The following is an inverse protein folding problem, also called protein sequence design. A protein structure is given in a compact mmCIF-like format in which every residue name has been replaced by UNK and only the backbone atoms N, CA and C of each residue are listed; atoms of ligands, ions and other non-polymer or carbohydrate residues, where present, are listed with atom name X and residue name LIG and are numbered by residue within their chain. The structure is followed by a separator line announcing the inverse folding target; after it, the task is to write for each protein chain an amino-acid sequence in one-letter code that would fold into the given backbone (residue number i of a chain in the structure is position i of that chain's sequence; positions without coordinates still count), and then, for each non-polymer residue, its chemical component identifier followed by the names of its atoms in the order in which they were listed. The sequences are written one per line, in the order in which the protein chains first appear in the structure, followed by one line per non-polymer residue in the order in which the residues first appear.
data_IF_254116617354
#
_entry.id   IF_254116617354
#
_cell.length_a   1.000
_cell.length_b   1.000
_cell.length_c   1.000
_cell.angle_alpha   90.00
_cell.angle_beta   90.00
_cell.angle_gamma   90.00
#
_symmetry.space_group_name_H-M   'P 1'
#
loop_
_entity.id
_entity.type
_entity.pdbx_description
1 polymer ?
#
# COMPACT_ATOMS: atom_id res chain seq x y z
N UNK A 1 -26.20 4.39 -22.12
CA UNK A 1 -25.09 4.04 -20.93
C UNK A 1 -25.99 2.11 -20.45
N UNK A 2 -25.05 1.31 -20.35
CA UNK A 2 -25.40 -0.07 -19.86
C UNK A 2 -26.88 0.21 -19.13
N UNK A 3 -26.77 0.88 -17.74
CA UNK A 3 -27.37 1.10 -17.07
C UNK A 3 -29.50 1.06 -17.12
N UNK A 4 -29.34 1.85 -18.67
CA UNK A 4 -30.73 2.59 -19.42
C UNK A 4 -31.10 0.99 -20.16
N UNK A 5 -30.45 0.05 -20.02
CA UNK A 5 -31.10 -1.05 -20.40
C UNK A 5 -31.08 -2.51 -19.23
N UNK A 6 -30.01 -2.31 -18.36
CA UNK A 6 -30.39 -3.32 -17.14
C UNK A 6 -30.91 -2.80 -15.76
N UNK A 7 -31.38 -1.52 -15.91
CA UNK A 7 -31.88 -1.21 -14.85
C UNK A 7 -30.59 -1.00 -13.31
N UNK A 8 -31.32 -0.95 -12.05
CA UNK A 8 -30.23 -0.76 -11.40
C UNK A 8 -29.80 -2.23 -11.11
N UNK A 9 -28.24 -2.68 -11.01
CA UNK A 9 -27.25 -3.97 -10.80
C UNK A 9 -26.24 -3.63 -10.44
N UNK A 10 -26.73 -4.75 -8.95
CA UNK A 10 -25.40 -4.85 -8.01
C UNK A 10 -23.75 -4.68 -8.74
N UNK A 11 -23.68 -5.40 -9.82
CA UNK A 11 -22.49 -5.46 -10.50
C UNK A 11 -22.31 -4.07 -11.39
N UNK A 12 -22.64 -3.39 -11.73
CA UNK A 12 -22.82 -1.88 -12.43
C UNK A 12 -22.15 -0.98 -11.40
N UNK A 13 -23.16 -0.90 -10.51
CA UNK A 13 -22.68 -0.17 -9.37
C UNK A 13 -21.38 -0.14 -8.11
N UNK A 14 -21.20 -1.73 -8.74
CA UNK A 14 -19.59 -1.96 -7.72
C UNK A 14 -18.66 -1.76 -8.46
N UNK A 15 -18.51 -1.79 -9.89
CA UNK A 15 -17.61 -1.23 -11.09
C UNK A 15 -17.80 -0.21 -10.89
N UNK A 16 -18.67 0.64 -10.96
CA UNK A 16 -18.70 2.02 -11.07
C UNK A 16 -17.64 2.70 -9.81
N UNK A 17 -18.25 2.43 -8.66
CA UNK A 17 -17.53 2.45 -7.41
C UNK A 17 -16.03 2.10 -7.36
N UNK A 18 -15.90 1.17 -7.60
CA UNK A 18 -14.44 0.46 -8.02
C UNK A 18 -13.32 1.79 -8.76
N UNK A 19 -14.34 1.99 -9.79
CA UNK A 19 -13.28 2.76 -10.76
C UNK A 19 -12.85 4.35 -9.82
N UNK A 20 -14.40 5.22 -9.18
CA UNK A 20 -13.74 6.20 -8.36
C UNK A 20 -12.79 6.00 -7.53
N UNK A 21 -13.36 4.81 -6.84
CA UNK A 21 -12.17 4.16 -5.47
C UNK A 21 -10.88 3.75 -6.41
N UNK A 22 -10.46 3.04 -7.02
CA UNK A 22 -9.00 2.96 -7.71
C UNK A 22 -8.24 4.62 -8.33
N UNK A 23 -8.77 5.27 -8.92
CA UNK A 23 -8.50 6.49 -9.08
C UNK A 23 -7.71 7.27 -8.07
N UNK A 24 -8.67 7.32 -6.84
CA UNK A 24 -7.58 7.24 -5.45
C UNK A 24 -6.68 6.57 -5.24
N UNK A 25 -6.94 5.02 -5.19
CA UNK A 25 -6.13 4.38 -4.44
C UNK A 25 -4.33 4.15 -5.69
N UNK A 26 -4.27 4.38 -6.65
CA UNK A 26 -3.35 4.59 -7.77
C UNK A 26 -2.65 5.96 -7.83
N UNK A 27 -3.43 6.73 -7.30
CA UNK A 27 -3.02 8.10 -7.12
C UNK A 27 -3.21 8.80 -8.86
N UNK A 28 -4.52 8.89 -9.55
CA UNK A 28 -4.35 9.36 -10.57
C UNK A 28 -5.17 10.65 -10.72
N UNK A 29 -5.40 11.13 -9.88
CA UNK A 29 -6.14 12.28 -9.94
C UNK A 29 -5.14 13.62 -8.77
N UNK A 30 -5.83 14.40 -8.32
CA UNK A 30 -5.15 15.26 -7.59
C UNK A 30 -5.52 15.24 -6.24
N UNK A 31 -5.27 14.70 -4.90
CA UNK A 31 -5.07 14.92 -3.35
C UNK A 31 -6.37 15.95 -3.30
N UNK A 32 -7.01 16.79 -3.94
CA UNK A 32 -7.84 17.77 -3.57
C UNK A 32 -9.42 17.16 -4.75
N UNK A 33 -9.41 16.22 -5.34
CA UNK A 33 -10.47 15.71 -6.06
C UNK A 33 -10.79 13.95 -5.08
N UNK A 34 -9.57 13.87 -3.83
CA UNK A 34 -9.92 12.46 -3.39
C UNK A 34 -11.14 12.14 -2.60
N UNK A 35 -11.49 13.39 -1.79
CA UNK A 35 -12.56 13.17 -1.07
C UNK A 35 -14.03 12.92 -1.45
N UNK A 36 -14.08 13.89 -3.19
CA UNK A 36 -15.11 13.87 -3.73
C UNK A 36 -15.36 12.52 -4.56
N UNK A 37 -14.46 11.76 -4.94
CA UNK A 37 -14.06 10.69 -5.88
C UNK A 37 -14.50 9.41 -4.75
N UNK A 38 -13.88 9.47 -3.47
CA UNK A 38 -14.38 8.44 -2.50
C UNK A 38 -15.79 8.65 -1.95
N UNK A 39 -16.11 9.62 -1.80
CA UNK A 39 -18.16 10.24 -1.74
C UNK A 39 -18.73 9.34 -2.98
N UNK A 40 -18.13 9.69 -3.92
CA UNK A 40 -18.82 8.99 -5.36
C UNK A 40 -18.96 7.11 -5.05
N UNK A 41 -17.81 6.91 -4.46
CA UNK A 41 -17.85 5.48 -4.00
C UNK A 41 -18.42 5.16 -3.07
N UNK A 42 -18.69 5.89 -1.73
CA UNK A 42 -19.89 5.53 -0.59
C UNK A 42 -20.76 5.80 -1.37
N UNK A 43 -21.57 6.25 -2.51
CA UNK A 43 -22.76 6.58 -2.86
C UNK A 43 -22.97 4.97 -3.11
N UNK A 44 -22.16 4.62 -4.00
CA UNK A 44 -22.38 3.41 -5.08
C UNK A 44 -22.31 2.86 -4.15
N UNK A 45 -21.58 2.10 -3.20
CA UNK A 45 -21.87 1.21 -1.85
C UNK A 45 -22.90 1.03 -1.32
N UNK A 46 -23.65 2.57 -0.91
CA UNK A 46 -25.16 2.71 -0.51
C UNK A 46 -26.26 2.16 -1.56
N UNK A 47 -25.79 2.33 -2.70
CA UNK A 47 -27.02 1.47 -3.54
C UNK A 47 -26.81 0.07 -3.81
N UNK A 48 -25.32 -0.23 -3.74
CA UNK A 48 -25.32 -1.90 -3.75
C UNK A 48 -25.99 -2.18 -2.55
N UNK A 49 -25.81 -1.61 -1.32
CA UNK A 49 -26.89 -2.70 -0.14
C UNK A 49 -28.11 -2.46 -0.04
N UNK A 50 -28.56 -1.39 -0.99
CA UNK A 50 -30.31 -1.20 -1.06
C UNK A 50 -30.62 -2.30 -2.17
N UNK A 51 -29.81 -2.68 -3.07
CA UNK A 51 -30.16 -4.03 -4.14
C UNK A 51 -29.75 -5.17 -3.06
N UNK A 52 -28.56 -5.27 -2.50
CA UNK A 52 -28.15 -6.80 -1.93
C UNK A 52 -27.62 -6.24 -0.53
N UNK A 53 -28.40 -6.37 0.41
CA UNK A 53 -27.97 -6.12 1.87
C UNK A 53 -26.81 -7.19 2.10
N UNK A 54 -26.82 -8.51 1.96
CA UNK A 54 -25.64 -9.08 2.13
C UNK A 54 -24.65 -9.04 0.70
N UNK A 55 -24.38 -8.44 0.17
CA UNK A 55 -23.51 -7.72 -0.86
C UNK A 55 -21.63 -8.62 -0.62
N UNK A 56 -21.54 -9.49 -1.20
CA UNK A 56 -19.91 -9.41 -0.31
C UNK A 56 -19.24 -8.28 -1.32
N UNK A 57 -19.46 -7.84 -2.38
CA UNK A 57 -18.74 -6.79 -2.95
C UNK A 57 -18.65 -5.51 -2.74
N UNK A 58 -20.39 -5.23 -2.03
CA UNK A 58 -20.37 -3.91 -1.28
C UNK A 58 -19.60 -4.43 -0.13
N UNK A 59 -19.54 -4.95 0.82
CA UNK A 59 -18.47 -4.82 2.23
C UNK A 59 -17.10 -4.77 1.20
N UNK A 60 -16.35 -5.51 0.75
CA UNK A 60 -15.39 -5.35 0.06
C UNK A 60 -14.63 -3.76 -0.45
N UNK A 61 -15.62 -3.49 -1.16
CA UNK A 61 -15.90 -1.98 -1.91
C UNK A 61 -15.65 -0.83 -0.48
N UNK A 62 -16.64 -0.95 0.63
CA UNK A 62 -16.23 -0.59 1.57
C UNK A 62 -15.04 -0.23 2.49
N UNK A 63 -14.75 -1.48 2.63
CA UNK A 63 -13.46 -2.08 2.96
C UNK A 63 -12.00 -1.14 2.85
N UNK A 64 -12.65 -1.17 1.74
CA UNK A 64 -10.80 -1.00 0.69
C UNK A 64 -11.29 1.19 0.95
N UNK A 65 -12.40 1.78 0.89
CA UNK A 65 -13.33 2.99 1.40
C UNK A 65 -11.97 3.41 2.54
N UNK A 66 -12.62 2.21 3.60
CA UNK A 66 -12.41 2.72 4.75
C UNK A 66 -10.88 3.06 4.99
N UNK A 67 -9.86 2.06 4.48
CA UNK A 67 -8.41 2.17 4.46
C UNK A 67 -8.60 3.41 4.10
N UNK A 68 -8.60 4.12 2.70
CA UNK A 68 -8.24 5.85 2.61
C UNK A 68 -8.73 6.54 3.59
N UNK A 69 -9.86 6.14 4.42
CA UNK A 69 -10.65 7.09 5.49
C UNK A 69 -9.61 6.72 6.56
N UNK A 70 -8.62 5.90 6.58
CA UNK A 70 -7.66 6.06 7.67
C UNK A 70 -8.36 4.92 9.15
N UNK A 71 -9.90 4.56 8.52
CA UNK A 71 -10.47 3.16 9.55
C UNK A 71 -9.77 1.78 8.84
N UNK A 72 -8.70 1.41 9.09
CA UNK A 72 -8.29 0.40 9.07
C UNK A 72 -9.50 -1.15 9.93
N UNK A 73 -9.68 -0.44 11.19
CA UNK A 73 -10.43 -1.42 11.95
C UNK A 73 -11.79 -1.99 11.29
N UNK A 74 -12.43 -0.74 10.96
CA UNK A 74 -13.82 -1.19 10.32
C UNK A 74 -13.46 -1.57 8.84
N UNK A 75 -12.56 -1.04 7.72
CA UNK A 75 -12.13 -2.06 6.75
C UNK A 75 -11.86 -3.54 7.07
N UNK A 76 -11.20 -3.81 7.62
CA UNK A 76 -10.39 -5.48 8.29
C UNK A 76 -12.00 -5.94 8.91
N UNK A 77 -12.99 -5.23 9.30
CA UNK A 77 -14.28 -5.72 9.96
C UNK A 77 -15.17 -5.94 8.37
N UNK A 78 -15.28 -5.63 7.51
CA UNK A 78 -15.94 -5.35 5.71
C UNK A 78 -15.34 -6.07 5.10
N UNK A 79 -13.57 -6.35 5.77
CA UNK A 79 -13.22 -7.74 4.30
C UNK A 79 -13.58 -8.78 5.25
N UNK A 80 -13.33 -9.35 6.60
CA UNK A 80 -13.94 -10.39 7.01
C UNK A 80 -14.86 -10.64 6.88
N UNK A 81 -16.22 -9.73 6.87
CA UNK A 81 -17.49 -10.01 6.43
C UNK A 81 -17.87 -10.44 4.58
N UNK A 82 -17.33 -9.69 3.93
CA UNK A 82 -16.50 -10.09 2.74
C UNK A 82 -16.68 -11.75 2.46
N UNK A 83 -15.54 -11.78 3.26
CA UNK A 83 -15.00 -13.74 3.12
C UNK A 83 -15.90 -14.76 3.85
N UNK A 84 -17.36 -13.55 4.99
CA UNK A 84 -17.42 -14.72 5.10
C UNK A 84 -18.79 -15.13 4.24
N UNK A 85 -19.02 -14.05 3.37
CA UNK A 85 -20.07 -13.99 2.26
C UNK A 85 -19.36 -14.95 0.38
N UNK A 86 -18.33 -14.57 0.53
CA UNK A 86 -17.96 -15.07 -0.61
C UNK A 86 -16.37 -15.63 0.11
N UNK A 87 -15.85 -16.76 0.44
CA UNK A 87 -14.57 -17.33 1.28
C UNK A 87 -13.37 -16.70 -0.32
N UNK A 88 -13.88 -17.06 -1.22
CA UNK A 88 -12.84 -17.00 -2.40
C UNK A 88 -12.57 -15.57 -2.59
N UNK A 89 -13.27 -14.34 -2.51
CA UNK A 89 -12.86 -12.79 -3.18
C UNK A 89 -11.84 -12.54 -3.26
N UNK A 90 -11.05 -12.48 -4.11
CA UNK A 90 -9.59 -12.25 -4.31
C UNK A 90 -9.19 -10.86 -3.78
N UNK A 91 -10.10 -9.94 -4.26
CA UNK A 91 -9.67 -8.55 -3.59
C UNK A 91 -9.95 -8.41 -2.20
N UNK A 92 -11.29 -8.93 -1.23
CA UNK A 92 -11.29 -9.28 0.43
C UNK A 92 -9.76 -9.57 0.50
N UNK A 93 -9.45 -11.28 0.17
CA UNK A 93 -8.23 -11.64 0.77
C UNK A 93 -6.98 -11.07 0.31
N UNK A 94 -6.62 -10.21 -0.56
CA UNK A 94 -5.46 -9.47 -0.82
C UNK A 94 -5.51 -8.02 0.43
N UNK A 95 -6.80 -7.36 0.27
CA UNK A 95 -6.48 -6.27 1.37
C UNK A 95 -6.78 -6.62 2.70
N UNK A 96 -7.58 -7.44 2.60
CA UNK A 96 -7.37 -8.36 4.26
C UNK A 96 -6.31 -8.96 4.56
N UNK A 97 -5.26 -9.21 4.16
CA UNK A 97 -4.18 -9.94 4.01
C UNK A 97 -2.57 -8.28 4.16
N UNK A 98 -3.20 -7.41 3.13
CA UNK A 98 -2.36 -6.39 3.75
C UNK A 98 -2.39 -5.90 5.05
N UNK A 99 -3.99 -5.66 4.99
CA UNK A 99 -3.90 -5.06 6.78
C UNK A 99 -3.47 -5.92 8.05
N UNK A 100 -3.49 -7.25 7.70
CA UNK A 100 -3.04 -7.89 8.67
C UNK A 100 -1.61 -7.78 8.72
N UNK A 101 -0.43 -7.43 7.67
CA UNK A 101 0.91 -7.26 7.39
C UNK A 101 1.11 -6.11 7.91
N UNK A 102 0.35 -4.67 7.72
CA UNK A 102 0.42 -3.72 8.58
C UNK A 102 -0.16 -3.30 10.04
N UNK A 103 -0.47 -4.65 10.55
CA UNK A 103 -1.10 -4.70 11.63
C UNK A 103 -0.10 -5.22 12.63
N UNK A 104 1.20 -6.29 11.68
CA UNK A 104 2.36 -7.15 12.45
C UNK A 104 2.14 -8.09 12.92
N UNK A 105 0.76 -8.77 11.93
CA UNK A 105 -0.20 -10.02 12.28
C UNK A 105 0.62 -11.12 11.05
N UNK A 106 1.87 -11.02 10.62
CA UNK A 106 2.38 -11.90 9.41
C UNK A 106 1.91 -13.60 9.25
N UNK A 107 1.53 -13.91 10.24
CA UNK A 107 0.77 -15.35 9.76
C UNK A 107 -0.39 -15.26 9.40
N UNK A 108 -1.29 -14.48 9.94
CA UNK A 108 -2.97 -14.32 9.52
C UNK A 108 -2.29 -13.56 7.93
N UNK A 109 -1.43 -12.72 7.90
CA UNK A 109 -1.54 -12.08 6.69
C UNK A 109 -0.87 -12.94 5.33
N UNK A 110 -0.10 -13.93 6.21
CA UNK A 110 0.47 -15.12 5.01
C UNK A 110 -0.36 -15.87 4.79
N UNK A 111 -1.49 -16.65 5.72
CA UNK A 111 -2.30 -17.66 5.33
C UNK A 111 -3.54 -17.12 4.63
N UNK A 112 -3.80 -15.69 4.49
CA UNK A 112 -4.34 -14.67 3.29
C UNK A 112 -3.95 -15.18 1.95
N UNK A 113 -2.46 -14.34 1.78
CA UNK A 113 -1.82 -14.37 0.68
C UNK A 113 -1.57 -15.85 -0.24
N UNK A 114 -1.47 -17.19 0.50
CA UNK A 114 -1.62 -18.39 0.67
C UNK A 114 -3.07 -18.68 -0.36
N UNK A 115 -3.85 -18.68 0.25
CA UNK A 115 -5.01 -18.37 -0.17
C UNK A 115 -5.46 -17.92 -1.75
N UNK A 116 -5.08 -16.52 -1.53
CA UNK A 116 -5.27 -15.72 -2.71
C UNK A 116 -4.46 -16.34 -4.18
N UNK A 117 -3.24 -16.90 -3.31
CA UNK A 117 -2.70 -17.44 -4.42
C UNK A 117 -2.96 -19.20 -5.50
N UNK A 118 -4.09 -19.46 -4.70
CA UNK A 118 -4.75 -20.67 -5.04
C UNK A 118 -6.11 -20.12 -6.13
N UNK A 119 -6.71 -19.08 -5.60
CA UNK A 119 -8.29 -18.67 -6.08
C UNK A 119 -7.32 -18.06 -7.52
N UNK A 120 -6.22 -17.39 -7.48
CA UNK A 120 -6.03 -16.39 -9.00
C UNK A 120 -4.53 -16.16 -8.95
N UNK A 121 -3.94 -17.33 -8.92
CA UNK A 121 -2.62 -17.96 -9.49
C UNK A 121 -1.59 -16.63 -10.31
N UNK A 122 -2.08 -16.18 -11.21
CA UNK A 122 -1.40 -15.44 -12.36
C UNK A 122 -1.70 -13.74 -12.83
N UNK A 123 -2.01 -12.96 -11.67
CA UNK A 123 -2.57 -11.75 -11.38
C UNK A 123 -1.53 -11.53 -10.78
N UNK A 124 -0.68 -10.77 -11.53
CA UNK A 124 0.81 -9.88 -11.00
C UNK A 124 0.97 -9.18 -9.62
N UNK A 125 -0.13 -8.43 -9.87
CA UNK A 125 -0.13 -7.42 -8.75
C UNK A 125 -0.60 -8.51 -7.35
N UNK A 126 -1.47 -9.46 -7.01
CA UNK A 126 -1.17 -10.19 -5.99
C UNK A 126 0.13 -11.24 -6.08
N UNK A 127 1.19 -11.60 -6.92
CA UNK A 127 2.58 -11.57 -6.46
C UNK A 127 3.39 -10.74 -5.99
N UNK A 128 3.03 -9.22 -6.32
CA UNK A 128 3.76 -8.13 -5.84
C UNK A 128 3.60 -7.77 -4.54
N UNK A 129 1.95 -7.78 -3.96
CA UNK A 129 1.63 -7.99 -2.82
C UNK A 129 2.03 -8.81 -1.72
N UNK A 130 2.13 -10.35 -2.29
CA UNK A 130 2.55 -11.53 -1.69
C UNK A 130 3.83 -10.83 -1.16
N UNK A 131 4.80 -10.54 -1.94
CA UNK A 131 6.31 -10.22 -1.78
C UNK A 131 6.41 -9.33 -0.76
N UNK A 132 5.19 -7.83 -0.85
CA UNK A 132 5.29 -7.07 0.54
C UNK A 132 4.33 -7.46 1.44
N UNK A 133 4.57 -8.56 1.88
CA UNK A 133 3.74 -8.66 3.09
C UNK A 133 5.01 -10.04 3.66
N UNK A 134 5.75 -10.71 2.51
CA UNK A 134 6.92 -11.12 2.98
C UNK A 134 7.96 -10.25 3.56
N UNK A 135 8.04 -9.03 3.45
CA UNK A 135 8.92 -8.10 3.64
C UNK A 135 8.35 -7.58 4.77
N UNK A 136 7.16 -7.11 5.10
CA UNK A 136 6.48 -6.79 6.56
C UNK A 136 6.87 -7.57 7.28
N UNK A 137 7.38 -8.95 7.46
CA UNK A 137 7.31 -10.17 7.76
C UNK A 137 8.99 -9.82 7.96
N UNK A 138 9.70 -9.43 7.47
CA UNK A 138 11.77 -9.34 7.40
C UNK A 138 11.73 -10.55 6.60
N UNK A 139 10.98 -11.27 5.72
CA UNK A 139 11.82 -11.97 4.92
C UNK A 139 12.02 -11.70 3.38
N UNK A 140 12.87 -10.38 3.22
CA UNK A 140 13.68 -10.13 1.91
C UNK A 140 13.84 -11.02 1.08
N UNK A 141 14.72 -12.17 1.24
CA UNK A 141 15.11 -12.87 0.20
C UNK A 141 13.82 -13.66 -0.22
N UNK A 142 12.68 -14.07 0.52
CA UNK A 142 11.52 -14.51 -0.03
C UNK A 142 10.99 -13.03 -1.10
N UNK A 143 10.98 -12.09 -0.82
CA UNK A 143 9.90 -10.65 -1.05
C UNK A 143 10.64 -10.06 -2.45
N UNK A 144 11.87 -11.09 -2.75
CA UNK A 144 12.68 -10.44 -4.15
C UNK A 144 12.32 -11.66 -4.85
N UNK A 145 11.89 -12.40 -4.51
CA UNK A 145 11.32 -13.82 -5.42
C UNK A 145 10.12 -13.29 -5.88
N UNK A 146 8.99 -13.42 -4.91
CA UNK A 146 7.70 -12.52 -5.51
C UNK A 146 7.56 -11.66 -6.07
N UNK A 147 8.56 -10.57 -6.04
CA UNK A 147 8.59 -9.91 -6.70
C UNK A 147 9.24 -9.61 -8.01
N UNK A 148 9.89 -10.32 -8.53
CA UNK A 148 10.35 -10.77 -9.75
C UNK A 148 9.82 -11.68 -10.17
N UNK A 149 8.98 -12.58 -9.70
CA UNK A 149 7.77 -12.83 -10.71
C UNK A 149 6.70 -12.32 -11.06
N UNK A 150 6.63 -11.61 -10.33
CA UNK A 150 5.50 -10.31 -10.33
C UNK A 150 5.96 -9.54 -11.86
N UNK A 151 6.75 -8.72 -11.86
CA UNK A 151 7.65 -8.33 -12.85
C UNK A 151 7.96 -9.51 -14.02
N UNK A 152 8.16 -9.97 -14.41
CA UNK A 152 8.70 -11.57 -14.64
C UNK A 152 6.76 -11.31 -15.75
N UNK A 153 6.13 -11.71 -15.06
CA UNK A 153 4.52 -11.40 -15.73
C UNK A 153 4.22 -9.82 -16.12
N UNK A 154 3.94 -8.91 -15.68
CA UNK A 154 4.03 -7.66 -16.51
C UNK A 154 4.80 -6.89 -15.78
N UNK A 155 6.29 -6.83 -17.11
CA UNK A 155 7.66 -6.13 -17.31
C UNK A 155 6.81 -4.66 -17.23
N UNK A 156 6.28 -4.19 -17.73
CA UNK A 156 6.11 -2.81 -17.99
C UNK A 156 5.23 -1.88 -16.84
N UNK A 157 4.53 -2.94 -16.15
CA UNK A 157 3.85 -2.09 -14.33
C UNK A 157 4.85 -0.77 -14.01
N UNK A 158 4.94 0.10 -13.96
CA UNK A 158 5.78 0.90 -13.13
C UNK A 158 5.53 0.67 -10.98
N UNK A 159 4.34 -0.03 -10.77
CA UNK A 159 4.29 -0.37 -9.52
C UNK A 159 5.12 -1.69 -9.23
N UNK A 160 4.92 -2.63 -10.27
CA UNK A 160 6.03 -4.00 -9.78
C UNK A 160 7.29 -3.77 -9.87
N UNK A 161 7.70 -2.85 -10.64
CA UNK A 161 8.89 -2.27 -10.76
C UNK A 161 9.60 -1.62 -10.02
N UNK A 162 8.86 -1.02 -9.22
CA UNK A 162 9.22 -0.09 -8.01
C UNK A 162 9.24 -1.14 -6.73
N UNK A 163 7.96 -1.61 -6.61
CA UNK A 163 8.59 -2.72 -5.23
C UNK A 163 9.36 -3.94 -5.54
N UNK A 164 9.92 -4.42 -6.64
CA UNK A 164 11.02 -5.11 -6.83
C UNK A 164 12.27 -4.18 -6.95
N UNK A 165 12.36 -3.07 -7.24
CA UNK A 165 13.82 -2.11 -7.27
C UNK A 165 14.18 -2.11 -5.40
N UNK A 166 12.74 -1.48 -4.91
CA UNK A 166 13.34 -1.82 -3.31
C UNK A 166 13.85 -3.15 -2.99
N UNK A 167 12.88 -4.24 -3.64
CA UNK A 167 13.69 -5.82 -2.99
C UNK A 167 14.63 -6.10 -2.89
N UNK A 168 15.37 -5.69 -4.01
CA UNK A 168 16.71 -5.57 -4.77
C UNK A 168 17.55 -5.11 -3.78
N UNK A 169 17.14 -3.43 -3.41
CA UNK A 169 18.37 -2.35 -2.54
C UNK A 169 18.02 -3.49 -1.21
N UNK A 170 17.27 -3.74 -0.60
CA UNK A 170 16.84 -4.55 0.62
C UNK A 170 17.96 -5.66 0.74
N UNK A 171 17.91 -6.66 0.20
CA UNK A 171 18.83 -7.43 -0.24
C UNK A 171 20.57 -7.09 -0.64
N UNK A 172 20.44 -5.56 -0.77
CA UNK A 172 21.65 -5.26 -1.22
C UNK A 172 22.36 -4.99 -2.80
N UNK A 173 21.17 -5.39 -3.36
CA UNK A 173 21.64 -5.25 -4.99
C UNK A 173 21.22 -3.74 -5.52
N UNK A 174 22.39 -3.08 -4.89
CA UNK A 174 21.73 -1.34 -4.81
C UNK A 174 21.53 -0.70 -5.87
N UNK A 175 22.66 -1.47 -7.07
CA UNK A 175 22.72 -0.81 -8.17
C UNK A 175 22.19 -1.03 -9.30
N UNK A 176 21.62 -2.21 -8.75
CA UNK A 176 19.96 -3.09 -10.25
C UNK A 176 18.98 -2.44 -9.31
N UNK A 177 19.09 -1.86 -8.13
CA UNK A 177 17.48 -0.91 -7.57
C UNK A 177 17.66 0.02 -8.19
N UNK A 178 18.85 0.87 -8.61
CA UNK A 178 18.86 1.81 -9.02
C UNK A 178 18.89 2.67 -10.21
N UNK A 179 19.50 1.22 -11.58
CA UNK A 179 19.04 1.44 -12.52
C UNK A 179 17.13 0.82 -12.73
N UNK A 180 16.60 0.51 -12.03
CA UNK A 180 15.49 0.00 -12.53
C UNK A 180 14.38 1.36 -12.01
N UNK A 181 14.69 1.86 -10.86
CA UNK A 181 14.47 3.02 -10.32
C UNK A 181 14.13 4.27 -11.71
N UNK A 182 15.07 4.32 -12.16
CA UNK A 182 15.50 5.48 -13.39
C UNK A 182 15.00 4.66 -14.39
N UNK A 183 14.50 3.79 -15.03
CA UNK A 183 13.53 3.81 -16.10
C UNK A 183 12.47 3.32 -15.79
N UNK A 184 12.03 3.24 -14.31
CA UNK A 184 10.71 3.56 -13.88
C UNK A 184 9.98 5.33 -14.15
N UNK A 185 11.21 6.40 -13.82
CA UNK A 185 11.36 7.48 -14.07
C UNK A 185 11.04 7.67 -15.01
N UNK A 186 12.20 7.28 -15.72
CA UNK A 186 12.13 7.36 -17.83
C UNK A 186 11.23 7.13 -18.39
N UNK A 187 10.22 6.01 -18.23
CA UNK A 187 9.12 5.84 -18.74
C UNK A 187 7.81 6.58 -18.80
N UNK A 188 7.70 7.63 -17.82
CA UNK A 188 7.43 9.20 -18.04
C UNK A 188 5.69 9.11 -17.87
N UNK A 189 5.19 8.21 -16.25
CA UNK A 189 3.96 8.04 -15.88
C UNK A 189 3.53 8.98 -14.93
N UNK A 190 2.44 9.45 -14.67
CA UNK A 190 1.66 10.28 -14.24
C UNK A 190 1.36 9.79 -12.67
N UNK A 191 1.38 8.56 -12.03
CA UNK A 191 0.94 7.91 -11.21
C UNK A 191 2.18 8.55 -10.87
N UNK A 192 1.42 8.29 -9.09
CA UNK A 192 2.24 8.41 -7.64
C UNK A 192 3.75 7.91 -7.68
N UNK A 193 3.16 6.38 -7.88
CA UNK A 193 4.92 5.58 -8.05
C UNK A 193 5.73 5.90 -8.72
N UNK A 194 5.58 6.33 -10.11
CA UNK A 194 7.13 6.61 -10.65
C UNK A 194 7.13 7.73 -10.66
N UNK A 195 6.54 9.01 -9.97
CA UNK A 195 7.07 9.89 -9.27
C UNK A 195 7.83 9.82 -7.95
N UNK A 196 7.51 8.90 -7.22
CA UNK A 196 8.44 8.41 -6.20
C UNK A 196 9.94 7.93 -6.75
N UNK A 197 9.95 7.17 -7.94
CA UNK A 197 11.19 6.50 -8.62
C UNK A 197 12.45 7.74 -8.23
N UNK A 198 12.17 8.74 -8.95
CA UNK A 198 13.84 9.49 -8.36
C UNK A 198 14.31 9.82 -7.26
N UNK A 199 12.95 10.37 -5.90
CA UNK A 199 13.88 9.90 -4.86
C UNK A 199 14.39 8.68 -4.11
N UNK A 200 13.81 8.02 -5.01
CA UNK A 200 14.28 6.92 -4.13
C UNK A 200 15.55 6.02 -4.44
N UNK A 201 16.13 6.46 -6.23
CA UNK A 201 17.28 6.54 -6.79
C UNK A 201 18.22 7.28 -6.30
N UNK A 202 17.91 8.82 -6.25
CA UNK A 202 18.57 9.69 -5.54
C UNK A 202 19.08 9.09 -3.67
N UNK A 203 18.03 8.58 -3.22
CA UNK A 203 18.45 8.17 -1.65
C UNK A 203 19.66 7.29 -1.57
N UNK A 204 19.09 5.98 -2.91
CA UNK A 204 20.34 4.58 -3.04
C UNK A 204 21.36 5.36 -3.63
N UNK A 205 21.61 6.78 -3.66
CA UNK A 205 22.87 7.24 -4.27
C UNK A 205 23.45 7.95 -3.00
N UNK A 206 22.68 8.08 -1.78
CA UNK A 206 23.23 9.28 -1.05
C UNK A 206 23.23 10.97 -1.46
N UNK A 207 22.52 10.84 -2.66
CA UNK A 207 22.06 11.97 -3.46
C UNK A 207 21.30 13.31 -2.37
N UNK A 208 21.52 13.59 -1.08
CA UNK A 208 20.50 14.21 -0.44
C UNK A 208 20.14 15.70 -1.17
N UNK A 209 20.78 16.25 -1.80
CA UNK A 209 20.32 17.54 -2.36
C UNK A 209 19.05 17.22 -3.39
N UNK A 210 19.52 16.44 -4.41
CA UNK A 210 18.63 15.51 -5.90
C UNK A 210 17.37 14.85 -4.75
N UNK A 211 17.02 14.54 -3.92
CA UNK A 211 16.24 14.05 -3.07
C UNK A 211 15.29 14.42 -2.74
N UNK A 212 15.83 15.96 -2.03
CA UNK A 212 14.86 17.04 -1.64
C UNK A 212 14.45 18.24 -3.08
N UNK A 213 15.43 18.06 -3.93
CA UNK A 213 14.86 18.40 -5.10
C UNK A 213 13.58 17.82 -6.02
N UNK A 214 13.26 16.72 -5.41
CA UNK A 214 12.78 15.97 -6.22
C UNK A 214 11.32 15.89 -5.00
N UNK A 215 11.62 15.57 -3.91
CA UNK A 215 10.48 15.61 -3.11
C UNK A 215 10.07 17.16 -2.95
N UNK A 216 9.56 17.45 -3.36
CA UNK A 216 8.62 18.96 -3.49
C UNK A 216 7.45 19.19 -2.33
N UNK A 217 6.92 20.19 -2.41
CA UNK A 217 6.14 20.51 -1.20
C UNK A 217 4.39 19.65 -2.04
N UNK A 218 4.31 19.97 -3.40
CA UNK A 218 3.15 19.30 -4.07
C UNK A 218 3.32 17.85 -4.21
N UNK A 219 4.76 16.87 -4.16
CA UNK A 219 4.76 15.80 -4.30
C UNK A 219 4.95 15.08 -2.77
N UNK A 220 5.12 15.51 -1.65
CA UNK A 220 4.93 15.37 -0.66
C UNK A 220 3.68 15.63 0.24
N UNK A 221 2.33 16.20 -0.59
CA UNK A 221 1.58 16.71 -0.23
C UNK A 221 0.76 15.43 -0.71
N UNK A 222 0.94 14.75 -2.24
CA UNK A 222 0.18 13.89 -2.67
C UNK A 222 0.47 12.69 -2.21
N UNK A 223 1.62 12.19 -1.79
CA UNK A 223 2.14 11.37 -0.82
C UNK A 223 1.59 11.18 0.87
N UNK A 224 0.80 11.92 1.43
CA UNK A 224 0.92 12.29 3.05
C UNK A 224 -0.72 11.60 2.70
N UNK A 225 -1.79 11.61 1.86
CA UNK A 225 -2.44 10.81 2.22
C UNK A 225 -2.54 9.00 2.27
N UNK A 226 -1.50 8.53 1.64
CA UNK A 226 -1.68 7.16 1.41
C UNK A 226 -0.29 6.40 2.15
N UNK A 227 -0.86 5.57 2.57
CA UNK A 227 0.32 4.73 3.68
C UNK A 227 1.37 4.00 3.07
N UNK A 228 1.48 3.76 1.65
CA UNK A 228 2.42 3.17 1.43
C UNK A 228 3.45 4.28 0.34
N UNK A 229 2.98 5.03 0.13
CA UNK A 229 3.60 6.08 -0.34
C UNK A 229 4.02 7.28 0.57
N UNK A 230 3.58 6.88 1.68
CA UNK A 230 3.98 7.96 3.24
C UNK A 230 5.40 7.46 3.45
N UNK A 231 4.92 5.76 3.44
CA UNK A 231 6.04 5.18 3.76
C UNK A 231 7.25 5.17 3.10
N UNK A 232 7.27 4.99 1.83
CA UNK A 232 8.27 5.69 0.92
C UNK A 232 8.97 7.11 1.12
N UNK A 233 8.19 7.86 1.33
CA UNK A 233 8.58 9.14 1.33
C UNK A 233 9.49 9.12 2.59
N UNK A 234 9.53 7.94 3.55
CA UNK A 234 10.34 8.18 4.89
C UNK A 234 11.13 7.44 4.49
N UNK A 235 11.54 6.42 4.11
CA UNK A 235 12.28 5.83 3.19
C UNK A 235 13.67 6.55 2.63
N UNK A 236 12.93 7.40 1.45
CA UNK A 236 13.48 7.73 0.98
C UNK A 236 14.55 8.91 1.60
N UNK A 237 13.62 9.99 2.55
CA UNK A 237 14.52 10.58 3.38
C UNK A 237 15.32 10.38 4.60
N UNK A 238 15.20 8.80 4.77
CA UNK A 238 15.64 8.45 6.11
C UNK A 238 17.38 8.35 5.19
N UNK A 239 17.04 7.75 3.87
CA UNK A 239 18.61 6.96 3.44
C UNK A 239 19.32 8.53 3.08
N UNK A 240 18.76 9.50 2.98
CA UNK A 240 19.28 10.83 2.25
C UNK A 240 19.80 11.76 3.55
N UNK A 241 19.27 11.03 4.81
CA UNK A 241 19.97 11.51 6.17
C UNK A 241 19.04 12.41 6.51
N UNK A 242 17.89 13.03 6.02
CA UNK A 242 16.81 14.00 6.59
C UNK A 242 15.98 13.41 7.44
N UNK A 243 16.48 13.09 8.49
CA UNK A 243 15.92 13.05 9.43
C UNK A 243 14.68 13.16 10.34
N UNK A 244 14.47 15.13 10.27
CA UNK A 244 13.06 15.14 10.43
C UNK A 244 12.19 14.96 9.95
N UNK A 245 12.19 15.11 8.22
CA UNK A 245 11.42 14.86 7.35
C UNK A 245 10.82 13.23 7.58
N UNK A 246 11.75 12.47 7.56
CA UNK A 246 11.93 10.79 7.79
C UNK A 246 10.87 10.84 8.90
N UNK A 247 10.82 11.20 10.16
CA UNK A 247 10.36 11.05 11.26
C UNK A 247 8.68 11.50 11.12
N UNK A 248 8.67 13.03 10.46
CA UNK A 248 7.07 13.20 9.94
C UNK A 248 6.21 12.33 9.13
N UNK A 249 7.29 11.53 8.37
CA UNK A 249 6.82 10.66 7.45
C UNK A 249 6.23 9.39 8.04
N UNK A 250 7.25 8.87 8.99
CA UNK A 250 6.89 7.58 10.33
C UNK A 250 5.69 7.86 10.75
N UNK A 251 5.91 8.72 11.63
CA UNK A 251 4.49 9.12 12.16
C UNK A 251 3.16 9.18 11.64
N UNK A 252 3.18 10.15 10.31
CA UNK A 252 1.98 10.17 9.85
C UNK A 252 1.80 8.44 9.30
N UNK A 253 2.68 7.58 8.94
CA UNK A 253 2.48 6.37 8.73
C UNK A 253 1.56 5.36 9.89
N UNK A 254 2.25 5.70 11.05
CA UNK A 254 1.34 5.05 12.05
C UNK A 254 0.17 5.79 12.34
N UNK A 255 -0.19 7.21 12.17
CA UNK A 255 -1.62 7.94 12.36
C UNK A 255 -2.72 7.29 10.82
N UNK A 256 -2.10 6.68 10.13
CA UNK A 256 -2.49 6.22 9.15
C UNK A 256 -2.91 4.49 9.43
N UNK A 257 -2.56 3.83 10.46
CA UNK A 257 -3.08 2.77 11.34
C UNK A 257 -1.64 1.49 11.07
N UNK A 258 -0.79 2.23 10.93
CA UNK A 258 0.73 0.99 10.68
C UNK A 258 0.80 1.06 12.11
N UNK A 259 0.64 -0.43 12.60
CA UNK A 259 1.01 -0.87 14.29
C UNK A 259 2.30 -2.45 13.69
N UNK A 260 2.76 -2.57 13.15
CA UNK A 260 3.40 -3.32 12.75
C UNK A 260 4.96 -2.95 13.35
N UNK A 261 5.05 -3.06 14.98
CA UNK A 261 6.24 -2.69 15.32
C UNK A 261 6.92 -3.95 15.21
N UNK A 262 7.56 -4.86 15.20
CA UNK A 262 8.79 -5.72 14.58
C UNK A 262 9.41 -5.14 13.41
N UNK A 263 8.21 -5.02 12.37
CA UNK A 263 8.75 -4.08 10.97
C UNK A 263 9.30 -3.33 11.30
N UNK A 264 8.61 -1.83 11.85
CA UNK A 264 8.83 -0.68 11.91
C UNK A 264 10.17 -0.47 12.61
N UNK A 265 10.37 -1.14 13.76
CA UNK A 265 11.18 -0.98 15.06
C UNK A 265 12.85 -1.52 14.40
N UNK A 266 12.69 -2.70 13.32
CA UNK A 266 13.74 -3.76 13.57
C UNK A 266 14.26 -4.06 12.21
N UNK A 267 13.01 -4.65 11.28
CA UNK A 267 13.34 -5.06 9.95
C UNK A 267 13.66 -4.54 8.69
N UNK A 268 12.84 -3.16 9.06
CA UNK A 268 12.85 -1.79 7.83
C UNK A 268 14.60 -1.59 7.60
N UNK A 269 14.82 -1.83 6.59
CA UNK A 269 16.14 -1.64 6.03
C UNK A 269 16.59 -0.15 6.36
N UNK A 270 15.66 0.61 5.46
CA UNK A 270 16.19 2.28 5.22
C UNK A 270 15.72 3.07 6.65
N UNK A 271 15.01 2.95 7.60
CA UNK A 271 15.02 3.71 8.79
C UNK A 271 16.34 3.43 9.84
N UNK A 272 16.93 2.38 9.39
CA UNK A 272 18.26 2.30 10.45
C UNK A 272 18.96 3.53 11.13
N UNK A 273 18.87 4.27 10.42
CA UNK A 273 20.36 5.97 10.86
C UNK A 273 18.48 6.84 11.51
N UNK A 274 17.76 5.98 11.95
CA UNK A 274 16.32 7.25 12.68
C UNK A 274 16.19 6.25 13.51
N UNK A 275 16.16 5.57 14.05
CA UNK A 275 15.80 4.05 14.81
C UNK A 275 16.82 5.00 16.44
N UNK A 276 17.83 5.25 16.21
CA UNK A 276 18.26 6.08 17.42
C UNK A 276 17.47 7.89 17.71
N UNK A 277 17.20 8.06 17.43
CA UNK A 277 16.11 9.22 17.66
C UNK A 277 15.37 9.07 18.82
N UNK A 278 15.10 10.20 20.10
CA UNK A 278 14.30 10.09 21.04
C UNK A 278 12.65 10.03 20.35
N UNK A 279 12.65 10.62 19.49
CA UNK A 279 11.33 11.04 19.17
C UNK A 279 10.93 9.66 18.15
N UNK A 280 11.69 8.98 17.71
CA UNK A 280 11.73 7.32 16.94
C UNK A 280 10.66 6.39 18.04
N UNK A 281 12.00 6.77 19.18
CA UNK A 281 11.53 5.51 20.15
C UNK A 281 10.52 5.63 21.62
N UNK A 282 9.91 6.97 21.12
CA UNK A 282 8.75 7.73 21.94
C UNK A 282 7.24 7.20 20.75
N UNK A 283 7.86 7.29 19.64
CA UNK A 283 6.89 6.92 18.96
C UNK A 283 6.56 4.74 18.90
N UNK A 284 7.59 4.49 18.88
CA UNK A 284 7.83 2.77 18.96
C UNK A 284 6.88 2.22 20.24
N UNK A 285 7.00 3.15 21.35
CA UNK A 285 6.30 2.78 22.36
C UNK A 285 4.76 2.46 22.41
N UNK A 286 4.28 3.67 21.66
CA UNK A 286 3.11 3.71 21.37
C UNK A 286 2.51 2.61 19.75
N UNK A 287 3.57 2.11 19.08
CA UNK A 287 3.31 1.53 18.39
C UNK A 287 2.98 -0.15 19.02
N UNK A 288 4.09 -0.55 20.13
CA UNK A 288 4.14 -1.68 20.37
C UNK A 288 2.93 -1.81 21.17
N UNK A 289 2.15 -0.91 21.93
CA UNK A 289 1.10 -0.74 22.64
C UNK A 289 0.18 -1.62 22.06
N UNK A 290 -0.29 -0.63 20.77
CA UNK A 290 -0.96 -0.62 19.87
C UNK A 290 -1.06 -2.17 19.16
N UNK A 291 -0.10 -2.15 19.07
CA UNK A 291 -0.04 -3.89 18.32
C UNK A 291 0.44 -5.06 19.13
N UNK A 292 0.61 -4.45 20.47
CA UNK A 292 -0.07 -5.95 21.30
C UNK A 292 -1.10 -6.03 21.92
N UNK A 293 -2.14 -5.02 22.09
CA UNK A 293 -3.04 -4.93 21.94
C UNK A 293 -4.20 -5.49 20.86
N UNK A 294 -3.47 -5.49 19.46
CA UNK A 294 -4.48 -5.68 18.53
C UNK A 294 -5.24 -7.27 18.52
N UNK A 295 -6.11 -7.69 18.51
CA UNK A 295 -7.09 -8.63 18.31
C UNK A 295 -6.73 -9.55 20.07
N UNK A 296 -6.39 -8.80 20.87
CA UNK A 296 -6.41 -9.14 22.11
C UNK A 296 -7.61 -9.43 23.13
#
# INVERSE_FOLDING_TARGET
RAQEIVGDNELLATAEGLIYWQSVNVGLVPTEQYDELLSKAEACVTRIFAINPESSKGYGLRGAIRNNRADPAGAMADFKRALALDPNDPEALLWLGYNYAVAGRGALARALMERLQKVDPLTSINLCMFGMVAMFDGHYDEALRWTQRSVDIDPTNPSHRMVHALMLAANGHRDEATMMLERVAHDATDMAWARMAPAMAHALRGERREVLRVMTTELRAAVWGDDIFCWWAADALALAGEREGALEFVERVVALGWINYPFLARSEPFLANIRGEPRFAKLMERVRRAWEAFEA
#
